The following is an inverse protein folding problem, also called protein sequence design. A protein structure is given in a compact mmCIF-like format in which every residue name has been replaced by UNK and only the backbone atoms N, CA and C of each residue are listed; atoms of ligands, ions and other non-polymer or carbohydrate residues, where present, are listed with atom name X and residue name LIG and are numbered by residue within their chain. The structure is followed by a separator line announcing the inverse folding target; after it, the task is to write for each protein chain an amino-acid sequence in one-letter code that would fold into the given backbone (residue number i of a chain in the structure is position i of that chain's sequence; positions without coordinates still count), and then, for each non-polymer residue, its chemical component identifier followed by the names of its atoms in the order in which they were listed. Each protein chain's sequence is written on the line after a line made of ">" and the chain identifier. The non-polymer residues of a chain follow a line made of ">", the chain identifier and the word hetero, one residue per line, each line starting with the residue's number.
data_IF_010097008779
#
_entry.id   IF_010097008779
#
_cell.length_a   1.000
_cell.length_b   1.000
_cell.length_c   1.000
_cell.angle_alpha   90.00
_cell.angle_beta   90.00
_cell.angle_gamma   90.00
#
_symmetry.space_group_name_H-M   'P 1'
#
loop_
_entity.id
_entity.type
_entity.pdbx_description
1 polymer ?
#
# COMPACT_ATOMS: atom_id res chain seq x y z
N UNK A 1 -3.18 -14.96 -8.04
CA UNK A 1 -2.57 -16.12 -6.50
C UNK A 1 -3.71 -16.41 -5.86
N UNK A 2 -4.95 -15.44 -5.70
CA UNK A 2 -5.84 -15.88 -4.32
C UNK A 2 -6.46 -16.95 -5.20
N UNK A 3 -7.45 -16.83 -6.09
CA UNK A 3 -7.85 -18.21 -7.54
C UNK A 3 -6.91 -18.79 -7.17
N UNK A 4 -5.26 -19.34 -7.34
CA UNK A 4 -4.29 -20.37 -7.67
C UNK A 4 -4.88 -21.14 -6.13
N UNK A 5 -4.32 -20.42 -4.65
CA UNK A 5 -4.34 -20.81 -3.53
C UNK A 5 -6.33 -21.55 -3.21
N UNK A 6 -7.09 -21.06 -3.56
CA UNK A 6 -8.65 -21.41 -4.15
C UNK A 6 -8.66 -22.82 -4.10
N UNK A 7 -7.95 -23.11 -5.30
CA UNK A 7 -7.97 -24.28 -5.78
C UNK A 7 -7.48 -25.56 -4.38
N UNK A 8 -6.17 -24.91 -3.92
CA UNK A 8 -5.35 -26.24 -3.57
C UNK A 8 -6.13 -25.93 -1.78
N UNK A 9 -7.40 -24.99 -1.37
CA UNK A 9 -7.73 -24.95 -0.50
C UNK A 9 -6.51 -24.28 0.54
N UNK A 10 -5.72 -23.47 0.31
CA UNK A 10 -4.31 -22.59 1.07
C UNK A 10 -5.55 -21.38 1.52
N UNK A 11 -5.68 -21.39 2.71
CA UNK A 11 -5.67 -19.43 3.18
C UNK A 11 -5.09 -18.80 3.28
N UNK A 12 -5.58 -17.82 2.72
CA UNK A 12 -4.66 -16.40 2.14
C UNK A 12 -4.94 -15.31 3.20
N UNK A 13 -4.24 -14.85 4.14
CA UNK A 13 -4.19 -13.69 4.51
C UNK A 13 -3.39 -12.51 3.74
N UNK A 14 -3.74 -11.36 3.81
CA UNK A 14 -3.48 -10.09 2.68
C UNK A 14 -3.22 -8.90 3.81
N UNK A 15 -2.68 -8.39 3.92
CA UNK A 15 -2.06 -7.24 4.15
C UNK A 15 -2.28 -5.93 3.65
N UNK A 16 -2.83 -5.38 1.96
CA UNK A 16 -2.87 -4.52 1.45
C UNK A 16 -4.25 -5.01 1.40
N UNK A 17 -5.07 -3.65 0.26
CA UNK A 17 -6.60 -4.14 -0.43
C UNK A 17 -7.01 -5.48 -0.71
N UNK A 18 -8.18 -5.13 -0.31
CA UNK A 18 -9.29 -6.50 -0.99
C UNK A 18 -9.21 -6.32 -2.67
N UNK A 19 -8.66 -7.36 -3.88
CA UNK A 19 -8.79 -7.29 -4.73
C UNK A 19 -10.30 -7.87 -4.83
N UNK A 20 -10.97 -7.45 -5.95
CA UNK A 20 -11.89 -8.25 -6.48
C UNK A 20 -11.96 -9.81 -6.48
N UNK A 21 -12.76 -10.34 -5.76
CA UNK A 21 -12.83 -11.80 -5.19
C UNK A 21 -14.02 -12.42 -5.64
N UNK A 22 -14.13 -13.47 -5.85
CA UNK A 22 -16.00 -13.88 -5.88
C UNK A 22 -15.86 -14.41 -4.75
N UNK A 23 -17.23 -14.36 -4.25
CA UNK A 23 -18.09 -14.95 -3.10
C UNK A 23 -17.38 -15.89 -2.60
N UNK A 24 -16.88 -17.05 -3.42
CA UNK A 24 -16.46 -18.27 -2.80
C UNK A 24 -14.83 -18.32 -2.61
N UNK A 25 -14.07 -17.31 -3.00
CA UNK A 25 -12.66 -17.74 -3.41
C UNK A 25 -12.42 -16.35 -1.90
N UNK A 26 -13.55 -15.55 -1.71
CA UNK A 26 -13.36 -14.56 -0.35
C UNK A 26 -13.45 -14.88 0.54
N UNK A 27 -14.09 -16.56 0.67
CA UNK A 27 -14.00 -17.33 2.38
C UNK A 27 -12.46 -18.05 2.69
N UNK A 28 -12.05 -17.55 1.87
CA UNK A 28 -10.67 -18.30 1.25
C UNK A 28 -9.40 -16.85 2.03
N UNK A 29 -9.58 -15.81 1.66
CA UNK A 29 -9.01 -14.85 2.09
C UNK A 29 -9.38 -13.59 3.00
N UNK A 30 -8.58 -13.35 4.08
CA UNK A 30 -8.96 -12.97 5.26
C UNK A 30 -8.45 -11.44 4.88
N UNK A 31 -8.16 -10.46 4.53
CA UNK A 31 -7.70 -8.99 4.89
C UNK A 31 -7.61 -7.83 6.21
N UNK A 32 -6.25 -7.68 6.58
CA UNK A 32 -6.09 -6.72 7.79
C UNK A 32 -6.16 -5.36 7.51
N UNK A 33 -6.61 -5.45 6.05
CA UNK A 33 -6.95 -3.90 5.57
C UNK A 33 -8.49 -3.55 5.87
N UNK A 34 -8.93 -2.51 6.21
CA UNK A 34 -10.13 -2.51 6.40
C UNK A 34 -10.30 -2.16 4.64
N UNK A 35 -12.21 -2.09 4.48
CA UNK A 35 -12.86 -2.35 3.59
C UNK A 35 -13.04 -0.77 2.87
N UNK A 36 -12.61 -0.80 1.33
CA UNK A 36 -12.80 0.09 0.75
C UNK A 36 -14.25 1.33 0.83
N UNK A 37 -15.01 0.15 1.00
CA UNK A 37 -16.42 1.47 1.54
C UNK A 37 -16.47 2.17 2.89
N UNK A 38 -15.61 1.71 4.06
CA UNK A 38 -15.68 2.33 5.10
C UNK A 38 -14.20 3.27 4.42
N UNK A 39 -13.63 3.14 4.05
CA UNK A 39 -12.64 4.54 3.66
C UNK A 39 -13.34 5.59 2.96
N UNK A 40 -14.31 4.90 1.40
CA UNK A 40 -15.33 6.16 0.57
C UNK A 40 -16.35 6.68 1.59
N UNK A 41 -16.56 5.95 3.21
CA UNK A 41 -17.26 6.62 3.53
C UNK A 41 -17.10 7.80 4.52
N UNK A 42 -15.76 7.46 4.92
CA UNK A 42 -14.78 8.24 5.85
C UNK A 42 -14.28 9.75 5.20
N UNK A 43 -14.13 9.41 3.64
CA UNK A 43 -13.72 11.01 2.87
C UNK A 43 -14.97 11.52 2.87
N UNK A 44 -16.20 10.92 2.55
CA UNK A 44 -17.34 11.49 2.24
C UNK A 44 -17.84 12.44 3.92
N UNK A 45 -17.53 11.34 4.69
CA UNK A 45 -18.09 12.53 6.05
C UNK A 45 -16.90 13.83 5.94
N UNK A 46 -15.58 13.81 5.93
CA UNK A 46 -14.76 14.53 5.49
C UNK A 46 -15.12 15.47 5.04
N UNK A 47 -15.83 15.28 3.33
CA UNK A 47 -15.96 16.38 3.15
C UNK A 47 -16.87 16.97 3.23
N UNK A 48 -17.82 16.76 3.60
CA UNK A 48 -19.29 16.94 4.47
C UNK A 48 -18.71 18.29 5.58
N UNK A 49 -17.85 17.83 6.65
CA UNK A 49 -17.55 18.36 7.21
C UNK A 49 -16.44 19.69 7.11
N UNK A 50 -15.72 19.89 5.94
CA UNK A 50 -15.14 20.81 5.36
C UNK A 50 -16.12 21.56 4.28
N UNK A 51 -17.32 21.48 4.45
CA UNK A 51 -18.10 21.91 2.81
C UNK A 51 -17.76 21.73 1.82
N UNK A 52 -16.97 20.99 1.62
CA UNK A 52 -16.82 20.83 0.03
C UNK A 52 -17.87 19.86 -0.75
N UNK A 53 -18.29 20.38 -1.56
CA UNK A 53 -19.55 19.93 -2.43
C UNK A 53 -18.89 19.93 -3.49
N UNK A 54 -17.74 20.80 -4.19
CA UNK A 54 -17.22 20.79 -5.94
C UNK A 54 -16.29 19.89 -5.61
N UNK A 55 -15.40 18.74 -6.01
CA UNK A 55 -14.41 17.94 -5.92
C UNK A 55 -13.83 17.49 -7.07
N UNK A 56 -12.56 16.45 -7.14
CA UNK A 56 -12.24 15.73 -7.89
C UNK A 56 -11.98 14.75 -7.53
N UNK A 57 -12.06 13.49 -8.23
CA UNK A 57 -11.28 12.16 -8.03
C UNK A 57 -10.68 11.85 -9.49
N UNK A 58 -9.17 11.38 -8.38
CA UNK A 58 -7.90 10.75 -9.07
C UNK A 58 -8.08 9.09 -8.40
N UNK A 59 -8.43 7.97 -9.99
CA UNK A 59 -8.07 7.23 -9.53
C UNK A 59 -7.21 6.34 -9.94
N UNK A 60 -6.39 5.24 -9.61
CA UNK A 60 -4.92 4.43 -9.86
C UNK A 60 -5.56 3.68 -11.66
N UNK A 61 -6.27 3.07 -11.98
CA UNK A 61 -6.46 1.95 -12.59
C UNK A 61 -8.12 2.47 -13.11
N UNK A 62 -8.30 2.36 -14.77
CA UNK A 62 -9.44 2.73 -15.37
C UNK A 62 -10.59 2.01 -14.33
N UNK A 63 -10.66 0.33 -14.08
CA UNK A 63 -11.61 -0.26 -12.82
C UNK A 63 -11.83 -0.18 -11.73
N UNK A 64 -10.92 0.85 -11.70
CA UNK A 64 -10.91 1.75 -9.95
C UNK A 64 -12.10 2.75 -10.01
N UNK A 65 -11.71 3.57 -11.18
CA UNK A 65 -12.94 4.86 -11.95
C UNK A 65 -14.07 3.79 -11.97
N UNK A 66 -14.23 3.29 -12.87
CA UNK A 66 -15.38 2.58 -13.46
C UNK A 66 -16.13 2.38 -11.99
N UNK A 67 -15.62 0.92 -11.41
CA UNK A 67 -15.91 0.67 -10.20
C UNK A 67 -16.82 1.96 -9.12
N UNK A 68 -15.97 3.15 -8.98
CA UNK A 68 -16.65 4.31 -8.63
C UNK A 68 -17.45 4.41 -8.49
N UNK A 69 -17.94 5.37 -10.50
CA UNK A 69 -18.95 5.77 -11.24
C UNK A 69 -19.83 4.47 -10.41
N UNK A 70 -20.18 3.20 -11.15
CA UNK A 70 -20.94 2.33 -10.89
C UNK A 70 -21.23 2.08 -9.30
N UNK A 71 -20.57 2.12 -8.56
CA UNK A 71 -21.00 1.54 -6.63
C UNK A 71 -21.05 2.34 -5.58
N UNK A 72 -19.98 3.83 -6.11
CA UNK A 72 -19.87 4.94 -4.93
C UNK A 72 -20.43 6.20 -5.09
N UNK A 73 -20.42 6.96 -6.46
CA UNK A 73 -20.23 8.36 -6.64
C UNK A 73 -21.58 8.39 -6.65
N UNK A 74 -22.93 7.61 -6.22
CA UNK A 74 -24.27 8.28 -6.46
C UNK A 74 -24.47 8.27 -4.74
N UNK A 75 -23.77 7.79 -3.63
CA UNK A 75 -23.24 7.81 -1.99
C UNK A 75 -23.21 9.53 -1.88
N UNK A 76 -22.17 9.74 -2.88
CA UNK A 76 -21.49 11.19 -2.88
C UNK A 76 -22.71 12.33 -3.30
N UNK A 77 -22.99 11.51 -4.15
CA UNK A 77 -24.13 12.96 -5.09
C UNK A 77 -25.09 12.74 -4.48
N UNK A 78 -25.84 11.74 -3.83
CA UNK A 78 -27.16 12.26 -2.62
C UNK A 78 -26.84 12.98 -1.24
N UNK A 79 -26.08 13.08 -1.55
CA UNK A 79 -25.29 14.10 -0.37
C UNK A 79 -24.50 15.61 -0.93
N UNK A 80 -25.46 15.60 -1.69
CA UNK A 80 -25.38 16.90 -2.53
C UNK A 80 -23.45 17.37 -2.92
N UNK A 81 -22.85 16.01 -3.01
CA UNK A 81 -21.36 16.44 -3.52
C UNK A 81 -21.37 16.20 -5.04
N UNK A 82 -20.59 16.96 -5.83
CA UNK A 82 -20.28 16.82 -7.44
C UNK A 82 -19.13 16.78 -7.45
N UNK A 83 -18.64 15.99 -8.99
CA UNK A 83 -17.36 15.46 -9.32
C UNK A 83 -17.01 16.59 -10.40
N UNK A 84 -16.21 17.54 -10.46
CA UNK A 84 -15.47 18.04 -11.84
C UNK A 84 -14.96 17.35 -12.86
N UNK A 85 -14.01 16.19 -12.31
CA UNK A 85 -13.95 15.50 -12.94
C UNK A 85 -13.86 14.22 -12.23
N UNK A 86 -13.57 12.63 -12.97
CA UNK A 86 -13.19 11.45 -12.78
C UNK A 86 -12.51 11.29 -13.63
N UNK A 87 -11.12 11.17 -13.08
CA UNK A 87 -9.89 10.55 -13.89
C UNK A 87 -8.55 9.34 -13.13
N UNK A 88 -8.32 8.90 -13.97
CA UNK A 88 -7.41 8.16 -13.92
C UNK A 88 -5.81 8.01 -14.30
N UNK A 89 -4.92 7.89 -13.40
CA UNK A 89 -3.41 8.24 -13.55
C UNK A 89 -2.88 7.72 -14.58
N UNK A 90 -2.11 8.06 -15.11
CA UNK A 90 -1.40 7.68 -16.70
C UNK A 90 -0.56 6.18 -16.16
N UNK A 91 -1.29 5.18 -16.75
CA UNK A 91 -0.19 3.65 -16.54
C UNK A 91 0.89 3.69 -17.12
N UNK A 92 1.95 3.14 -16.84
CA UNK A 92 3.29 2.93 -17.66
C UNK A 92 2.58 1.92 -18.96
N UNK A 93 3.12 2.80 -19.84
CA UNK A 93 3.53 2.02 -21.34
C UNK A 93 4.82 1.58 -21.54
N UNK A 94 5.29 0.60 -21.93
CA UNK A 94 6.63 0.09 -22.55
C UNK A 94 6.22 0.10 -24.07
N UNK A 95 7.52 0.34 -24.63
CA UNK A 95 7.60 0.34 -26.05
C UNK A 95 6.96 1.51 -27.12
N UNK A 96 6.86 1.18 -27.86
CA UNK A 96 6.26 2.38 -29.12
C UNK A 96 5.40 3.58 -28.86
N UNK A 97 4.27 3.03 -27.69
CA UNK A 97 3.34 3.68 -27.27
C UNK A 97 3.47 5.37 -26.51
N UNK A 98 4.94 5.28 -25.99
CA UNK A 98 5.37 5.96 -25.22
C UNK A 98 5.23 7.70 -25.57
N UNK A 99 4.77 8.00 -27.02
CA UNK A 99 4.42 8.99 -27.08
C UNK A 99 2.65 9.34 -26.97
N UNK A 100 1.34 8.66 -26.94
CA UNK A 100 0.60 8.26 -26.91
C UNK A 100 0.34 8.44 -25.33
N UNK A 101 1.09 7.94 -24.40
CA UNK A 101 1.14 7.62 -23.14
C UNK A 101 1.63 9.39 -22.52
N UNK A 102 2.33 10.07 -23.15
CA UNK A 102 2.78 11.47 -22.70
C UNK A 102 1.38 12.12 -23.29
N UNK A 103 0.84 12.30 -24.56
CA UNK A 103 -0.04 12.93 -24.56
C UNK A 103 -1.17 12.97 -23.65
N UNK A 104 -1.68 11.48 -23.03
CA UNK A 104 -2.49 10.90 -22.39
C UNK A 104 -2.29 11.60 -20.91
N UNK A 105 -0.93 11.67 -20.46
CA UNK A 105 -1.00 12.08 -19.36
C UNK A 105 -1.01 13.76 -19.45
N UNK A 106 0.03 14.64 -20.25
CA UNK A 106 -0.46 15.68 -20.46
C UNK A 106 -2.08 16.08 -20.34
N UNK A 107 -2.79 15.46 -21.26
CA UNK A 107 -4.14 15.90 -21.20
C UNK A 107 -4.96 15.84 -19.59
N UNK A 108 -4.54 14.87 -19.41
CA UNK A 108 -4.94 14.87 -17.93
C UNK A 108 -4.78 15.25 -16.60
N UNK A 109 -3.11 15.69 -17.02
CA UNK A 109 -2.62 16.82 -16.36
C UNK A 109 -3.44 17.64 -16.38
N UNK A 110 -3.84 18.40 -17.39
CA UNK A 110 -4.48 19.64 -17.77
C UNK A 110 -6.29 19.68 -17.15
N UNK A 111 -6.61 18.58 -17.11
CA UNK A 111 -8.65 18.61 -16.73
C UNK A 111 -8.17 18.54 -15.50
N UNK A 112 -6.75 18.24 -14.44
CA UNK A 112 -6.98 17.91 -12.68
C UNK A 112 -6.64 19.39 -12.94
N UNK A 113 -5.52 19.85 -13.65
CA UNK A 113 -4.88 21.43 -12.40
C UNK A 113 -5.29 22.92 -13.54
N UNK A 114 -5.75 22.31 -14.30
CA UNK A 114 -6.71 23.65 -14.89
C UNK A 114 -8.56 23.39 -13.78
N UNK A 115 -9.12 22.99 -13.66
CA UNK A 115 -9.92 22.64 -12.69
C UNK A 115 -9.80 23.62 -11.52
N UNK A 116 -11.32 24.26 -10.73
CA UNK A 116 -11.28 25.24 -9.47
C UNK A 116 -11.51 24.69 -8.75
N UNK A 117 -11.67 22.68 -8.89
CA UNK A 117 -11.31 22.30 -7.62
C UNK A 117 -10.30 22.68 -7.02
N UNK A 118 -10.80 22.73 -4.87
CA UNK A 118 -9.46 23.02 -4.40
C UNK A 118 -8.92 20.78 -3.84
N UNK A 119 -10.20 20.62 -3.49
CA UNK A 119 -10.68 18.63 -2.61
C UNK A 119 -10.30 18.13 -3.70
N UNK A 120 -9.22 17.31 -4.41
CA UNK A 120 -8.74 16.16 -5.19
C UNK A 120 -8.99 14.27 -4.56
N UNK A 121 -9.65 13.87 -4.41
CA UNK A 121 -9.66 12.40 -4.10
C UNK A 121 -8.90 11.51 -4.76
N UNK A 122 -7.53 11.29 -3.82
CA UNK A 122 -6.54 10.29 -4.71
C UNK A 122 -6.91 8.88 -4.05
N UNK A 123 -7.84 7.91 -4.97
CA UNK A 123 -8.25 6.95 -4.82
C UNK A 123 -7.31 6.14 -5.22
N UNK A 124 -6.16 5.42 -4.39
CA UNK A 124 -4.72 4.61 -5.42
C UNK A 124 -4.28 3.82 -3.94
N UNK A 125 -3.31 2.71 -4.63
CA UNK A 125 -3.03 1.89 -3.79
C UNK A 125 -1.47 2.35 -3.46
N UNK A 126 -0.39 1.10 -3.03
CA UNK A 126 1.14 1.71 -2.25
C UNK A 126 1.28 2.31 -4.09
N UNK A 127 1.54 1.75 -5.13
CA UNK A 127 2.13 1.99 -5.97
C UNK A 127 1.43 3.72 -7.06
N UNK A 128 0.25 4.67 -6.19
CA UNK A 128 0.14 5.57 -7.10
C UNK A 128 0.71 6.76 -6.89
N UNK A 129 1.59 6.97 -5.99
CA UNK A 129 2.24 8.43 -5.58
C UNK A 129 3.73 8.07 -6.93
N UNK A 130 3.87 7.23 -7.59
CA UNK A 130 4.77 6.89 -8.25
C UNK A 130 4.26 7.77 -9.61
N UNK A 131 3.45 7.45 -10.35
CA UNK A 131 3.07 7.93 -11.21
C UNK A 131 2.26 9.50 -11.68
N UNK A 132 1.89 9.57 -10.22
CA UNK A 132 1.46 10.97 -10.01
C UNK A 132 2.41 12.41 -9.38
N UNK A 133 3.54 11.96 -9.13
CA UNK A 133 4.74 12.62 -8.94
C UNK A 133 5.30 12.86 -10.17
N UNK A 134 5.42 11.67 -11.15
CA UNK A 134 5.79 11.56 -12.85
C UNK A 134 5.43 13.06 -13.61
N UNK A 135 3.76 12.76 -13.44
CA UNK A 135 2.71 13.50 -14.02
C UNK A 135 2.79 14.98 -13.96
N UNK A 136 2.95 14.86 -12.41
CA UNK A 136 3.17 16.71 -11.67
C UNK A 136 4.26 17.10 -12.06
N UNK A 137 5.63 16.28 -12.50
CA UNK A 137 7.01 16.70 -12.13
C UNK A 137 6.85 17.45 -14.01
N UNK A 138 6.72 16.01 -15.23
CA UNK A 138 6.56 15.95 -16.67
C UNK A 138 6.01 17.30 -17.21
N UNK A 139 4.48 17.60 -16.32
CA UNK A 139 3.55 18.33 -17.29
C UNK A 139 3.61 19.48 -16.79
N UNK A 140 4.34 19.41 -15.67
CA UNK A 140 4.13 21.24 -14.99
C UNK A 140 4.09 22.30 -16.18
N UNK A 141 2.69 23.33 -16.47
CA UNK A 141 2.52 24.11 -16.92
C UNK A 141 2.47 25.37 -16.21
N UNK A 142 3.46 26.27 -16.93
CA UNK A 142 4.10 27.53 -16.10
C UNK A 142 2.37 28.77 -16.65
N UNK A 143 1.59 28.09 -17.57
CA UNK A 143 0.78 28.96 -17.85
C UNK A 143 -1.43 28.88 -17.10
N UNK A 144 -0.86 27.71 -16.39
CA UNK A 144 -1.84 27.48 -15.46
C UNK A 144 -1.42 28.06 -13.70
N UNK A 145 -2.51 29.30 -13.64
CA UNK A 145 -2.20 30.47 -12.20
C UNK A 145 -1.88 29.14 -11.09
N UNK A 146 -0.97 29.51 -10.51
CA UNK A 146 -0.73 28.32 -9.16
C UNK A 146 -1.30 28.48 -8.52
N UNK A 147 -2.75 29.20 -8.04
CA UNK A 147 -3.74 28.93 -7.28
C UNK A 147 -4.76 27.83 -7.58
N UNK A 148 -4.32 27.63 -8.99
CA UNK A 148 -5.16 26.42 -9.37
C UNK A 148 -4.54 25.03 -9.59
N UNK A 149 -3.09 25.08 -9.54
CA UNK A 149 -1.96 23.90 -9.26
C UNK A 149 -2.17 23.44 -7.44
N UNK A 150 -2.67 24.43 -6.90
CA UNK A 150 -2.67 24.11 -5.57
C UNK A 150 -3.80 23.39 -5.25
N UNK A 151 -3.41 22.09 -4.47
CA UNK A 151 -4.93 21.14 -4.68
C UNK A 151 -4.95 20.52 -3.26
N UNK A 152 -5.77 20.13 -2.26
CA UNK A 152 -5.79 19.39 -1.06
C UNK A 152 -6.22 17.82 -1.26
N UNK A 153 -5.05 17.25 -1.22
CA UNK A 153 -5.09 15.96 -1.73
C UNK A 153 -5.47 15.13 -0.82
N UNK A 154 -6.80 14.46 -1.03
CA UNK A 154 -6.85 13.13 -0.09
C UNK A 154 -7.21 12.17 -0.18
N UNK A 155 -6.12 11.37 0.46
CA UNK A 155 -5.64 10.34 0.23
C UNK A 155 -6.09 8.67 0.80
N UNK A 156 -6.80 8.13 0.28
CA UNK A 156 -6.98 6.59 0.75
C UNK A 156 -5.58 6.04 1.53
N UNK A 157 -5.97 5.24 2.65
CA UNK A 157 -4.99 4.62 3.32
C UNK A 157 -4.65 3.65 3.36
N UNK A 158 -4.56 3.43 1.82
CA UNK A 158 -3.01 2.47 1.38
C UNK A 158 -1.82 3.44 0.71
N UNK A 159 -2.07 4.71 1.01
CA UNK A 159 -0.85 5.27 -0.21
C UNK A 159 0.78 5.18 0.71
N UNK A 160 1.58 5.28 0.38
CA UNK A 160 3.06 4.99 0.04
C UNK A 160 3.79 6.42 -0.07
N UNK A 161 4.60 7.05 0.71
CA UNK A 161 5.00 8.37 0.71
C UNK A 161 6.48 7.73 0.68
N UNK A 162 6.83 6.63 0.75
CA UNK A 162 8.48 6.36 0.53
C UNK A 162 8.77 6.53 -0.83
N UNK A 163 10.25 7.19 -1.04
CA UNK A 163 10.03 7.34 -2.81
C UNK A 163 11.46 6.39 -3.24
N UNK A 164 11.18 5.67 -4.54
CA UNK A 164 12.01 4.75 -4.79
C UNK A 164 13.32 6.43 -5.33
N UNK A 165 14.13 5.54 -5.89
CA UNK A 165 15.56 6.22 -6.13
C UNK A 165 15.11 7.41 -7.71
N UNK A 166 14.45 6.76 -8.41
CA UNK A 166 14.03 7.92 -9.53
C UNK A 166 13.07 8.91 -9.07
N UNK A 167 12.59 9.06 -7.59
CA UNK A 167 12.12 9.90 -7.47
C UNK A 167 12.27 10.91 -5.98
N UNK A 168 13.90 10.64 -5.95
CA UNK A 168 14.15 11.38 -4.56
C UNK A 168 14.56 12.99 -4.57
N UNK A 169 14.90 12.98 -6.16
CA UNK A 169 15.07 14.33 -6.72
C UNK A 169 13.56 15.43 -7.12
N UNK A 170 12.54 14.35 -7.14
CA UNK A 170 11.15 15.09 -7.34
C UNK A 170 10.53 15.87 -6.52
N UNK A 171 10.19 16.93 -6.88
CA UNK A 171 9.71 17.65 -5.76
C UNK A 171 8.09 17.39 -4.99
N UNK A 172 8.08 17.42 -4.22
CA UNK A 172 7.03 17.08 -2.90
C UNK A 172 6.18 17.78 -2.62
N UNK A 173 6.28 19.54 -2.96
CA UNK A 173 5.40 19.95 -2.53
C UNK A 173 4.14 20.54 -2.71
N UNK A 174 3.71 19.52 -3.84
CA UNK A 174 2.56 19.47 -4.23
C UNK A 174 1.25 18.42 -3.18
N UNK A 175 1.94 18.05 -1.96
CA UNK A 175 1.20 17.63 -1.24
C UNK A 175 1.32 18.30 0.13
N UNK A 176 1.74 19.42 0.19
CA UNK A 176 1.49 20.24 1.26
C UNK A 176 -0.10 20.25 1.08
N UNK A 177 -0.74 20.43 2.83
CA UNK A 177 -1.68 20.47 3.04
C UNK A 177 -2.63 19.10 2.80
N UNK A 178 -2.24 17.70 2.12
CA UNK A 178 -2.80 16.49 2.21
C UNK A 178 -2.96 16.51 3.32
N UNK A 179 -4.62 15.79 3.31
CA UNK A 179 -4.95 14.64 3.93
C UNK A 179 -5.38 13.50 3.75
N UNK A 180 -4.21 12.53 4.38
CA UNK A 180 -4.58 10.95 4.50
C UNK A 180 -5.14 10.14 5.21
N UNK A 181 -5.83 9.57 5.13
CA UNK A 181 -6.43 8.08 6.13
C UNK A 181 -5.14 7.31 6.38
N UNK A 182 -5.27 7.02 7.73
CA UNK A 182 -4.09 5.94 8.03
C UNK A 182 -5.12 4.73 9.06
N UNK A 183 -4.32 3.45 8.89
CA UNK A 183 -5.24 2.50 9.30
C UNK A 183 -4.52 2.69 11.34
N UNK A 184 -4.99 2.11 11.65
CA UNK A 184 -4.99 1.74 13.09
C UNK A 184 -3.43 1.02 13.07
N UNK A 185 -2.35 1.97 14.21
CA UNK A 185 -1.00 0.85 14.10
C UNK A 185 -0.82 1.33 15.56
N UNK A 186 -0.59 0.81 16.21
CA UNK A 186 0.42 0.75 17.88
C UNK A 186 1.78 0.48 16.97
N UNK A 187 2.54 1.28 18.07
CA UNK A 187 3.61 1.61 18.42
C UNK A 187 4.18 -0.29 18.94
N UNK A 188 5.43 -0.95 18.50
CA UNK A 188 5.77 -2.11 19.00
C UNK A 188 7.12 -2.02 20.04
N UNK A 189 6.96 -2.55 21.08
CA UNK A 189 7.67 -2.15 21.62
C UNK A 189 9.04 -3.08 20.98
N UNK A 190 10.67 -2.50 20.95
CA UNK A 190 11.53 -3.45 20.24
C UNK A 190 11.56 -3.43 19.08
N UNK A 191 10.77 -2.73 18.17
CA UNK A 191 10.50 -2.41 16.87
C UNK A 191 11.36 -1.72 15.97
N UNK A 192 11.79 -0.24 16.55
CA UNK A 192 12.85 0.36 15.94
C UNK A 192 14.24 0.07 16.11
N UNK A 193 14.63 -0.63 17.39
CA UNK A 193 15.50 -1.47 17.68
C UNK A 193 15.88 -2.55 16.93
N UNK A 194 15.09 -3.40 16.96
CA UNK A 194 14.70 -4.41 15.17
C UNK A 194 15.23 -3.92 13.98
N UNK A 195 14.85 -2.97 13.69
CA UNK A 195 15.28 -2.37 12.14
C UNK A 195 16.68 -1.42 12.93
N UNK A 196 17.05 -0.93 13.71
CA UNK A 196 18.50 -0.30 13.94
C UNK A 196 19.79 -1.07 14.05
N UNK A 197 19.14 -2.70 14.14
CA UNK A 197 20.36 -3.71 14.00
C UNK A 197 20.34 -4.87 13.11
N UNK A 198 19.34 -4.04 11.73
CA UNK A 198 19.38 -4.67 10.64
C UNK A 198 20.94 -4.38 10.07
N UNK A 199 21.60 -5.44 9.34
CA UNK A 199 23.08 -4.79 8.82
C UNK A 199 23.22 -6.18 7.13
N UNK A 200 23.72 -5.60 6.34
CA UNK A 200 23.32 -6.27 4.88
C UNK A 200 25.18 -7.19 5.08
N UNK A 201 25.68 -7.32 6.19
CA UNK A 201 26.96 -8.09 6.05
C UNK A 201 26.82 -9.47 7.32
N UNK A 202 25.92 -9.02 8.00
CA UNK A 202 25.46 -10.28 8.69
C UNK A 202 24.59 -10.98 8.63
N UNK A 203 24.01 -9.85 7.32
CA UNK A 203 22.44 -11.02 7.10
C UNK A 203 23.07 -11.84 5.24
N UNK A 204 23.88 -12.06 5.07
CA UNK A 204 24.38 -12.63 4.04
C UNK A 204 23.66 -13.64 3.07
N UNK A 205 22.53 -14.56 3.55
CA UNK A 205 21.55 -15.44 3.34
C UNK A 205 20.14 -14.36 2.53
N UNK A 206 19.99 -12.79 3.12
CA UNK A 206 18.39 -12.15 2.59
C UNK A 206 19.69 -11.26 1.20
N UNK A 207 19.26 -11.63 -0.07
CA UNK A 207 19.08 -11.15 -0.88
C UNK A 207 18.57 -9.59 -1.11
N UNK A 208 17.76 -9.35 -0.42
CA UNK A 208 17.03 -8.52 -0.71
C UNK A 208 17.50 -6.99 0.58
N UNK A 209 18.07 -7.48 1.69
CA UNK A 209 18.59 -6.10 2.01
C UNK A 209 19.56 -5.82 1.81
N UNK A 210 20.63 -6.45 0.78
CA UNK A 210 21.65 -5.80 0.11
C UNK A 210 21.08 -4.80 -0.90
N UNK A 211 20.13 -5.61 -1.80
CA UNK A 211 19.34 -4.69 -2.85
C UNK A 211 18.94 -3.34 -2.28
N UNK A 212 18.09 -3.39 -0.84
CA UNK A 212 17.94 -2.45 -0.50
C UNK A 212 18.28 -1.56 0.19
N UNK A 213 20.19 -1.92 1.14
CA UNK A 213 21.09 -0.92 0.75
C UNK A 213 21.72 -0.18 -0.31
N UNK A 214 21.90 -0.93 -1.44
CA UNK A 214 21.83 -0.30 -2.52
C UNK A 214 21.45 0.99 -2.87
N UNK A 215 19.67 0.84 -2.34
CA UNK A 215 19.20 1.94 -3.37
C UNK A 215 19.17 3.13 -1.99
N UNK A 216 18.90 2.52 -0.96
CA UNK A 216 18.61 3.59 0.54
C UNK A 216 19.64 4.22 0.53
N UNK A 217 21.09 3.65 0.10
CA UNK A 217 22.10 4.68 0.65
C UNK A 217 23.07 5.13 -1.02
N UNK A 218 22.49 4.77 -1.69
CA UNK A 218 23.06 4.92 -3.31
C UNK A 218 24.38 4.20 -3.46
N UNK A 219 24.82 3.64 -3.32
CA UNK A 219 26.07 2.90 -2.88
C UNK A 219 25.79 1.28 -3.78
N UNK A 220 27.08 0.78 -3.73
CA UNK A 220 27.45 -0.58 -4.43
C UNK A 220 28.39 -1.15 -3.29
N UNK A 221 27.95 -2.88 -3.57
CA UNK A 221 29.31 -3.71 -2.69
C UNK A 221 30.33 -3.79 -3.74
N UNK A 222 31.51 -4.41 -3.17
CA UNK A 222 32.71 -4.67 -3.60
C UNK A 222 32.44 -5.76 -4.53
N UNK A 223 31.82 -6.78 -4.15
CA UNK A 223 31.39 -7.77 -5.25
C UNK A 223 31.14 -7.50 -6.49
N UNK A 224 30.20 -6.37 -6.51
CA UNK A 224 29.64 -6.49 -7.78
C UNK A 224 30.51 -5.14 -8.45
N UNK A 225 31.11 -4.82 -8.22
CA UNK A 225 31.91 -3.63 -9.12
C UNK A 225 32.75 -4.05 -10.77
N UNK A 226 32.52 -4.73 -11.42
CA UNK A 226 32.97 -4.60 -12.85
C UNK A 226 33.96 -3.94 -13.53
N UNK A 227 32.91 -2.81 -13.57
CA UNK A 227 34.27 -1.66 -13.83
C UNK A 227 34.22 -0.75 -13.05
N UNK A 228 35.46 -0.01 -12.73
CA UNK A 228 35.91 0.91 -11.92
C UNK A 228 34.97 2.32 -11.35
N UNK A 229 33.56 2.57 -12.20
CA UNK A 229 33.12 3.64 -12.10
C UNK A 229 31.82 3.51 -10.70
N UNK A 230 32.30 2.58 -9.42
CA UNK A 230 31.90 2.97 -8.46
C UNK A 230 31.70 3.85 -7.67
N UNK A 231 30.45 4.81 -7.58
CA UNK A 231 31.04 6.31 -7.06
C UNK A 231 31.09 6.54 -5.61
N UNK A 232 30.34 5.35 -5.01
CA UNK A 232 30.42 4.78 -3.93
C UNK A 232 30.32 3.29 -2.95
N UNK A 233 31.09 2.84 -2.06
CA UNK A 233 31.00 1.49 -1.87
C UNK A 233 30.12 1.45 -0.21
N UNK A 234 29.07 0.59 -0.46
CA UNK A 234 28.27 0.35 0.75
C UNK A 234 29.46 -0.68 2.24
N UNK A 235 29.19 -0.43 3.41
CA UNK A 235 30.42 -0.11 3.99
C UNK A 235 29.47 -1.92 4.99
N UNK A 236 28.28 -1.62 4.97
CA UNK A 236 27.59 -2.02 6.14
C UNK A 236 27.35 -1.57 7.45
N UNK A 237 28.06 -0.01 7.76
CA UNK A 237 28.18 0.64 8.56
C UNK A 237 27.29 1.78 9.06
N UNK A 238 26.71 2.10 7.28
CA UNK A 238 25.61 2.95 7.22
C UNK A 238 24.33 2.86 8.27
N UNK A 239 23.83 3.80 9.00
CA UNK A 239 22.69 3.60 9.31
C UNK A 239 21.17 3.78 9.29
N UNK A 240 20.34 3.06 9.23
CA UNK A 240 19.01 3.71 8.86
C UNK A 240 18.27 4.66 9.46
N UNK A 241 19.02 5.17 10.48
CA UNK A 241 18.25 6.18 11.67
C UNK A 241 18.89 7.65 10.51
N UNK A 242 19.81 7.32 9.61
CA UNK A 242 19.94 8.71 9.06
C UNK A 242 19.27 9.23 7.59
N UNK A 243 18.69 8.32 7.44
CA UNK A 243 17.39 8.25 6.30
C UNK A 243 16.51 8.97 6.48
N UNK A 244 16.21 9.88 5.53
CA UNK A 244 14.92 10.86 5.72
C UNK A 244 13.91 9.71 5.61
N UNK A 245 12.36 10.05 5.77
CA UNK A 245 11.25 9.03 6.34
C UNK A 245 10.73 8.90 4.73
N UNK A 246 11.28 10.07 3.77
CA UNK A 246 10.65 10.11 2.26
C UNK A 246 11.68 8.92 1.70
N UNK A 247 12.68 8.49 1.84
CA UNK A 247 13.30 6.83 1.63
C UNK A 247 13.04 5.82 2.59
N UNK A 248 13.04 5.67 4.01
CA UNK A 248 12.58 4.89 4.77
C UNK A 248 12.28 5.02 6.14
N UNK A 249 11.20 4.41 6.81
CA UNK A 249 11.16 4.92 8.04
C UNK A 249 10.93 4.01 9.10
N UNK A 250 11.87 4.16 10.05
CA UNK A 250 12.44 2.64 10.92
C UNK A 250 11.69 2.51 12.19
N UNK A 251 10.40 3.35 12.16
CA UNK A 251 9.04 3.50 13.36
C UNK A 251 7.84 2.24 12.49
N UNK A 252 7.13 1.92 13.32
CA UNK A 252 5.70 0.91 12.87
C UNK A 252 5.15 1.70 11.88
N UNK A 253 4.85 1.43 11.27
CA UNK A 253 3.56 2.28 10.02
C UNK A 253 2.51 1.76 9.86
N UNK A 254 1.61 1.73 9.50
CA UNK A 254 0.20 0.72 9.35
C UNK A 254 0.23 -0.05 8.37
N UNK A 255 1.02 -0.12 7.36
CA UNK A 255 1.32 -1.16 6.52
C UNK A 255 2.18 -2.05 7.04
N UNK A 256 3.49 -1.69 7.75
CA UNK A 256 4.10 -2.69 8.43
C UNK A 256 3.45 -3.51 9.67
N UNK A 257 2.47 -2.40 10.25
CA UNK A 257 1.43 -3.49 11.17
C UNK A 257 0.56 -4.24 11.12
N UNK A 258 -0.16 -3.99 10.01
CA UNK A 258 -0.82 -4.89 9.03
C UNK A 258 -0.15 -6.57 8.64
N UNK A 259 0.84 -6.39 8.34
CA UNK A 259 1.47 -7.13 7.91
C UNK A 259 2.04 -8.10 9.71
N UNK A 260 2.50 -7.14 10.60
CA UNK A 260 2.66 -7.98 11.85
C UNK A 260 1.06 -8.39 12.32
N UNK A 261 0.14 -7.79 12.05
CA UNK A 261 -1.50 -8.76 12.24
C UNK A 261 -1.53 -9.85 11.97
N UNK A 262 -1.00 -9.84 10.39
CA UNK A 262 -1.17 -10.86 9.23
C UNK A 262 -0.33 -12.12 9.87
N UNK A 263 0.80 -12.27 10.05
CA UNK A 263 1.60 -13.29 10.86
C UNK A 263 1.18 -13.37 11.97
N UNK A 264 0.49 -12.86 13.47
CA UNK A 264 0.12 -13.04 14.16
C UNK A 264 -0.88 -13.52 14.51
N UNK A 265 -2.29 -13.39 13.75
CA UNK A 265 -3.19 -13.93 12.94
C UNK A 265 -3.04 -15.69 12.57
N UNK A 266 -2.07 -15.81 11.97
CA UNK A 266 -1.52 -16.70 11.78
C UNK A 266 -0.72 -17.49 12.90
N UNK A 267 -0.25 -17.39 13.45
CA UNK A 267 0.46 -17.96 14.82
C UNK A 267 -0.27 -18.39 16.11
N UNK A 268 -1.77 -17.46 16.02
CA UNK A 268 -3.01 -17.51 16.98
C UNK A 268 -3.65 -18.65 15.95
N UNK A 269 -3.89 -18.49 15.38
CA UNK A 269 -4.59 -19.77 14.30
C UNK A 269 -4.43 -21.07 15.00
N UNK A 270 -3.08 -21.00 14.34
CA UNK A 270 -2.18 -22.60 14.64
C UNK A 270 -2.19 -22.84 15.79
N UNK A 271 -1.51 -21.78 17.26
CA UNK A 271 -1.63 -22.23 18.68
C UNK A 271 -2.89 -22.43 19.19
N UNK A 272 -4.24 -21.74 18.24
CA UNK A 272 -5.52 -22.81 19.05
C UNK A 272 -5.75 -24.31 18.21
N UNK A 273 -5.29 -24.23 17.45
CA UNK A 273 -5.30 -25.60 16.92
C UNK A 273 -4.42 -26.75 17.64
N UNK A 274 -3.19 -25.85 18.03
CA UNK A 274 -2.63 -27.11 19.03
C UNK A 274 -3.44 -27.30 19.99
N UNK A 275 -4.17 -26.02 20.84
CA UNK A 275 -4.25 -26.53 22.02
C UNK A 275 -5.97 -26.83 22.39
N UNK A 276 -6.54 -26.86 21.18
CA UNK A 276 -7.69 -27.69 21.28
C UNK A 276 -7.56 -29.30 20.79
N UNK A 277 -6.55 -29.44 20.37
CA UNK A 277 -6.09 -30.99 20.70
C UNK A 277 -5.53 -31.51 21.86
N UNK A 278 -4.84 -30.92 22.52
CA UNK A 278 -4.51 -31.52 23.44
C UNK A 278 -5.76 -31.80 24.37
N UNK A 279 -6.61 -31.08 24.88
CA UNK A 279 -8.04 -30.84 25.48
C UNK A 279 -8.63 -32.19 25.05
N UNK A 280 -8.50 -32.76 24.03
CA UNK A 280 -9.22 -34.02 23.11
C UNK A 280 -8.11 -35.33 23.62
N UNK A 281 -7.02 -35.88 24.43
CA UNK A 281 -6.80 -36.52 25.30
C UNK A 281 -5.81 -36.87 23.79
N UNK A 282 -5.61 -37.16 22.71
CA UNK A 282 -4.74 -37.48 22.05
C UNK A 282 -3.07 -36.64 21.57
N UNK A 283 -2.03 -36.68 22.02
CA UNK A 283 -0.84 -36.37 22.18
C UNK A 283 -0.07 -36.79 20.57
N UNK A 284 -0.43 -36.18 19.67
CA UNK A 284 0.42 -36.29 18.40
C UNK A 284 1.88 -36.40 18.33
N UNK A 285 1.98 -37.32 17.27
CA UNK A 285 3.75 -37.32 17.48
C UNK A 285 3.79 -36.74 15.75
N UNK A 286 4.79 -36.77 15.92
CA UNK A 286 5.93 -35.57 14.87
C UNK A 286 5.24 -36.19 13.84
N UNK A 287 5.18 -37.33 13.27
CA UNK A 287 5.07 -37.79 11.51
C UNK A 287 3.33 -37.16 11.46
N UNK A 288 2.43 -37.60 12.95
CA UNK A 288 1.43 -36.52 12.48
C UNK A 288 1.24 -35.53 12.27
N UNK A 289 2.26 -34.43 12.91
CA UNK A 289 2.12 -33.04 12.79
C UNK A 289 2.58 -32.89 11.33
N UNK A 290 3.06 -33.11 10.78
CA UNK A 290 4.11 -32.95 9.33
C UNK A 290 3.09 -32.95 8.24
N UNK A 291 1.92 -34.45 8.20
CA UNK A 291 0.67 -34.35 8.06
C UNK A 291 -0.57 -33.82 7.86
N UNK A 292 -0.40 -32.71 9.32
CA UNK A 292 -1.45 -31.72 9.47
C UNK A 292 -1.25 -30.27 9.15
N UNK A 293 0.39 -30.22 9.15
CA UNK A 293 0.49 -28.78 8.13
C UNK A 293 0.16 -28.89 6.47
N UNK A 294 0.22 -30.39 6.39
CA UNK A 294 -0.18 -30.79 4.65
C UNK A 294 -1.83 -30.35 4.65
N UNK A 295 -2.60 -30.18 5.08
CA UNK A 295 -4.01 -29.84 5.40
C UNK A 295 -4.23 -27.97 6.00
N UNK A 296 -4.01 -27.79 4.76
CA UNK A 296 -4.24 -25.93 4.63
C UNK A 296 -5.11 -25.51 5.24
N UNK A 297 -6.52 -26.94 4.92
CA UNK A 297 -8.17 -25.98 5.28
C UNK A 297 -7.98 -26.26 6.65
N UNK A 298 -7.51 -26.76 7.58
CA UNK A 298 -7.99 -26.48 8.74
C UNK A 298 -7.37 -25.20 9.57
N UNK A 299 -6.43 -24.46 9.15
CA UNK A 299 -5.85 -23.32 9.67
C UNK A 299 -7.44 -22.45 9.08
N UNK A 300 -8.04 -22.46 8.26
CA UNK A 300 -9.30 -21.56 7.72
C UNK A 300 -10.25 -21.55 9.07
N UNK A 301 -10.53 -22.92 9.22
CA UNK A 301 -11.93 -22.83 10.45
C UNK A 301 -11.32 -22.30 11.50
N UNK A 302 -10.13 -21.45 11.87
CA UNK A 302 -9.53 -21.14 13.15
C UNK A 302 -9.53 -19.67 12.87
N UNK A 303 -9.39 -19.27 11.88
CA UNK A 303 -9.48 -17.98 11.48
C UNK A 303 -10.90 -17.32 11.25
N UNK A 304 -11.87 -17.90 11.40
CA UNK A 304 -13.71 -17.34 11.59
C UNK A 304 -13.41 -17.05 12.98
N UNK A 305 -13.13 -17.67 14.00
CA UNK A 305 -12.91 -17.24 15.64
C UNK A 305 -12.10 -16.04 15.73
N UNK A 306 -11.14 -15.68 14.87
CA UNK A 306 -10.30 -14.20 15.50
C UNK A 306 -11.18 -12.83 14.68
N UNK A 307 -11.94 -13.13 13.60
CA UNK A 307 -12.53 -12.39 12.99
C UNK A 307 -13.64 -11.68 13.86
N UNK A 308 -14.68 -12.60 14.96
CA UNK A 308 -15.84 -12.14 15.73
C UNK A 308 -15.15 -11.97 16.68
N UNK A 309 -13.90 -12.08 17.79
CA UNK A 309 -13.56 -11.57 19.12
C UNK A 309 -12.76 -10.85 19.60
N UNK A 310 -12.02 -9.92 17.96
CA UNK A 310 -11.08 -8.90 18.50
C UNK A 310 -11.70 -7.71 17.50
N UNK A 311 -12.95 -7.25 18.02
CA UNK A 311 -13.28 -5.72 17.86
C UNK A 311 -12.13 -4.78 18.92
N UNK A 312 -11.73 -3.99 17.44
CA UNK A 312 -11.24 -2.78 18.19
C UNK A 312 -10.82 -2.54 19.48
N UNK A 313 -9.64 -2.84 20.09
CA UNK A 313 -8.94 -2.10 21.34
C UNK A 313 -7.76 -1.39 20.83
#
# INVERSE_FOLDING_TARGET
>A
MAITLFNYKFSQISYGSAPLVNKETAMFVKWMFPEETQQMKAILHLLLHFGWTWVGLVSLFEEDRDRFIQKRLSMFSERGICFDFIECLPQAVYGNAAAEWVQNAGKKFKVIMRSTVIAVILSAEITGMVPLRLMIYFFNDDNIPKERKAKVWIMTAQMEFTSILMQRQLPIDFLHGALSFAIHSKELTGFQQFMHKRNPNVEENDGFIRDFWKDAFECSFSSDITDGNAQRICTGEEKLETLPNSVFVTIMNAHSYSIYNAVYAVAHALKSMLSSKVKGGQKMDERRWMLFLQSPWQVMLCNEKFGENYGYE
#
